data_IF_919194395739
#
_entry.id   IF_919194395739
#
_cell.length_a   1.000
_cell.length_b   1.000
_cell.length_c   1.000
_cell.angle_alpha   90.00
_cell.angle_beta   90.00
_cell.angle_gamma   90.00
#
_symmetry.space_group_name_H-M   'P 1'
#
loop_
_entity.id
_entity.type
_entity.pdbx_description
1 polymer ?
#
# COMPACT_ATOMS: atom_id res chain seq x y z
N UNK A 1 -17.87 -19.10 9.10
CA UNK A 1 -16.98 -20.26 9.17
C UNK A 1 -15.91 -19.98 9.92
N UNK A 2 -15.46 -20.25 10.99
CA UNK A 2 -13.98 -20.00 11.35
C UNK A 2 -13.00 -19.91 10.22
N UNK A 3 -12.16 -18.54 10.04
CA UNK A 3 -11.00 -18.49 9.16
C UNK A 3 -10.23 -20.22 9.33
N UNK A 4 -9.94 -20.78 7.78
CA UNK A 4 -9.58 -21.85 7.99
C UNK A 4 -8.51 -21.78 8.82
N UNK A 5 -8.03 -22.93 9.91
CA UNK A 5 -6.76 -23.16 10.63
C UNK A 5 -6.00 -23.90 9.25
N UNK A 6 -5.33 -22.85 8.73
CA UNK A 6 -4.53 -23.23 7.42
C UNK A 6 -3.41 -23.47 8.18
N UNK A 7 -2.91 -24.69 8.39
CA UNK A 7 -1.67 -25.14 9.30
C UNK A 7 -0.66 -24.45 9.07
N UNK A 8 -0.30 -24.12 10.54
CA UNK A 8 1.16 -23.40 10.99
C UNK A 8 2.31 -23.40 10.38
N UNK A 9 2.67 -24.77 10.17
CA UNK A 9 3.48 -25.23 9.22
C UNK A 9 3.15 -25.27 7.94
N UNK A 10 4.77 -24.37 6.99
CA UNK A 10 4.64 -23.43 5.92
C UNK A 10 4.37 -24.61 4.70
N UNK A 11 5.17 -25.69 4.82
CA UNK A 11 4.78 -27.28 4.35
C UNK A 11 3.41 -27.86 3.70
N UNK A 12 2.90 -27.43 5.13
CA UNK A 12 1.26 -28.29 5.43
C UNK A 12 0.58 -27.02 4.42
N UNK A 13 1.24 -25.38 4.65
CA UNK A 13 0.28 -25.02 4.13
C UNK A 13 0.48 -24.76 2.29
N UNK A 14 1.33 -25.43 1.65
CA UNK A 14 1.42 -25.08 1.06
C UNK A 14 1.14 -26.44 -0.24
N UNK A 15 0.50 -27.44 0.47
CA UNK A 15 0.34 -28.50 -0.14
C UNK A 15 -0.87 -28.37 -0.05
N UNK A 16 -1.95 -28.37 0.98
CA UNK A 16 -3.37 -27.34 1.31
C UNK A 16 -3.49 -26.84 -0.17
N UNK A 17 -2.78 -25.10 0.05
CA UNK A 17 -3.35 -24.09 -1.26
C UNK A 17 -3.19 -25.42 -2.63
N UNK A 18 -1.91 -26.15 -3.17
CA UNK A 18 -2.02 -26.75 -3.98
C UNK A 18 -2.92 -27.66 -4.86
N UNK A 19 -3.48 -28.29 -3.36
CA UNK A 19 -5.16 -28.91 -3.43
C UNK A 19 -5.97 -28.40 -4.08
N UNK A 20 -5.89 -27.22 -3.22
CA UNK A 20 -7.65 -26.28 -3.44
C UNK A 20 -6.88 -25.92 -5.04
N UNK A 21 -6.39 -25.21 -5.69
CA UNK A 21 -5.95 -24.58 -6.69
C UNK A 21 -5.82 -25.55 -7.84
N UNK A 22 -5.52 -26.52 -7.55
CA UNK A 22 -5.57 -28.44 -8.35
C UNK A 22 -6.63 -28.78 -8.43
N UNK A 23 -7.74 -28.85 -7.34
CA UNK A 23 -8.92 -29.20 -7.79
C UNK A 23 -10.03 -28.17 -8.22
N UNK A 24 -9.57 -26.69 -8.25
CA UNK A 24 -10.51 -25.48 -8.87
C UNK A 24 -11.25 -25.50 -7.58
N UNK A 25 -11.52 -25.77 -6.37
CA UNK A 25 -11.48 -25.27 -5.07
C UNK A 25 -11.88 -24.05 -4.75
N UNK A 26 -11.25 -23.09 -5.45
CA UNK A 26 -10.70 -21.83 -4.89
C UNK A 26 -12.34 -20.75 -4.66
N UNK A 27 -13.16 -21.39 -5.18
CA UNK A 27 -14.70 -21.13 -5.22
C UNK A 27 -15.66 -21.75 -3.79
N UNK A 28 -15.13 -21.86 -3.30
CA UNK A 28 -15.52 -23.11 -2.16
C UNK A 28 -15.69 -22.22 -1.17
N UNK A 29 -14.49 -21.58 -1.02
CA UNK A 29 -13.99 -20.46 0.10
C UNK A 29 -14.01 -18.98 -0.12
N UNK A 30 -14.59 -18.20 0.95
CA UNK A 30 -14.12 -17.20 1.15
C UNK A 30 -13.03 -16.57 0.15
N UNK A 31 -12.72 -15.76 -0.54
CA UNK A 31 -11.59 -15.04 -0.76
C UNK A 31 -10.33 -14.61 1.10
N UNK A 32 -10.82 -14.27 1.45
CA UNK A 32 -10.10 -13.85 2.64
C UNK A 32 -10.16 -15.34 3.32
N UNK A 33 -10.50 -16.49 3.35
CA UNK A 33 -9.99 -17.37 4.06
C UNK A 33 -8.98 -17.74 3.39
N UNK A 34 -8.44 -17.69 2.56
CA UNK A 34 -6.99 -17.67 2.05
C UNK A 34 -6.51 -16.93 1.60
N UNK A 35 -6.11 -15.61 1.09
CA UNK A 35 -5.58 -14.70 1.00
C UNK A 35 -5.40 -13.73 2.52
N UNK A 36 -6.23 -13.50 3.31
CA UNK A 36 -5.74 -12.84 4.38
C UNK A 36 -4.51 -13.73 5.25
N UNK A 37 -4.79 -14.97 5.29
CA UNK A 37 -3.85 -15.38 6.46
C UNK A 37 -2.32 -15.68 5.51
N UNK A 38 -2.12 -15.85 4.22
CA UNK A 38 -1.55 -15.56 3.21
C UNK A 38 -0.27 -14.28 3.74
N UNK A 39 -1.58 -13.48 3.49
CA UNK A 39 -0.94 -11.70 3.43
C UNK A 39 -0.23 -11.82 4.80
N UNK A 40 -1.18 -11.85 6.04
CA UNK A 40 -0.82 -11.24 7.23
C UNK A 40 0.72 -12.29 8.04
N UNK A 41 0.83 -13.27 7.17
CA UNK A 41 2.18 -14.39 7.25
C UNK A 41 3.04 -14.41 6.18
N UNK A 42 2.96 -13.32 5.49
CA UNK A 42 4.15 -12.68 4.37
C UNK A 42 4.27 -13.99 3.62
N UNK A 43 3.65 -14.82 3.05
CA UNK A 43 3.64 -15.84 1.96
C UNK A 43 3.28 -15.47 0.87
N UNK A 44 4.06 -14.65 0.40
CA UNK A 44 3.79 -13.60 -1.23
C UNK A 44 3.65 -14.77 -2.20
N UNK A 45 4.63 -15.65 -2.21
CA UNK A 45 5.12 -16.42 -3.18
C UNK A 45 3.70 -17.72 -3.53
N UNK A 46 3.02 -17.89 -2.24
CA UNK A 46 2.08 -18.68 -2.55
C UNK A 46 0.59 -18.03 -2.54
N UNK A 47 0.54 -17.09 -2.57
CA UNK A 47 -0.49 -15.87 -3.13
C UNK A 47 -0.23 -15.69 -4.83
N UNK A 48 0.54 -15.76 -5.33
CA UNK A 48 1.18 -15.86 -6.97
C UNK A 48 -0.13 -17.55 -7.01
N UNK A 49 0.70 -18.72 -6.62
CA UNK A 49 -0.21 -19.83 -6.84
C UNK A 49 -1.35 -19.72 -6.44
N UNK A 50 -2.18 -19.06 -5.66
CA UNK A 50 -3.62 -18.90 -5.63
C UNK A 50 -4.77 -18.49 -6.64
N UNK A 51 -3.84 -17.27 -6.98
CA UNK A 51 -3.96 -16.41 -8.30
C UNK A 51 -4.50 -17.40 -9.41
N UNK A 52 -3.25 -18.26 -9.83
CA UNK A 52 -3.07 -18.93 -10.90
C UNK A 52 -3.30 -18.43 -12.10
N UNK A 53 -3.83 -17.09 -12.05
CA UNK A 53 -3.88 -16.53 -13.51
C UNK A 53 -5.32 -15.90 -13.85
N UNK A 54 -5.82 -16.10 -13.06
CA UNK A 54 -7.12 -16.10 -12.99
C UNK A 54 -8.04 -14.61 -12.86
N UNK A 55 -8.30 -13.69 -13.60
CA UNK A 55 -8.30 -12.06 -13.33
C UNK A 55 -9.45 -12.13 -12.66
N UNK A 56 -10.09 -13.34 -12.05
CA UNK A 56 -11.08 -12.82 -10.80
C UNK A 56 -10.59 -12.71 -9.37
N UNK A 57 -9.61 -13.28 -9.07
CA UNK A 57 -8.97 -13.74 -7.58
C UNK A 57 -8.29 -12.02 -8.40
N UNK A 58 -7.35 -11.89 -8.87
CA UNK A 58 -6.62 -10.73 -9.06
C UNK A 58 -7.47 -9.68 -8.45
N UNK A 59 -8.37 -9.70 -9.49
CA UNK A 59 -9.30 -8.56 -8.75
C UNK A 59 -10.37 -8.39 -7.22
N UNK A 60 -9.99 -9.79 -6.76
CA UNK A 60 -10.32 -9.63 -5.23
C UNK A 60 -9.52 -9.32 -4.15
N UNK A 61 -7.85 -9.91 -4.69
CA UNK A 61 -7.06 -9.67 -3.96
C UNK A 61 -6.52 -8.27 -3.95
N UNK A 62 -6.46 -7.33 -5.47
CA UNK A 62 -6.85 -5.64 -5.52
C UNK A 62 -7.83 -5.41 -4.38
N UNK A 63 -9.11 -5.72 -4.42
CA UNK A 63 -10.21 -5.04 -3.89
C UNK A 63 -9.71 -5.09 -2.12
N UNK A 64 -9.53 -6.22 -1.63
CA UNK A 64 -9.00 -6.78 -0.39
C UNK A 64 -7.86 -5.85 0.13
N UNK A 65 -6.47 -5.70 -0.52
CA UNK A 65 -5.28 -4.74 -0.34
C UNK A 65 -5.87 -2.97 -0.04
N UNK A 66 -6.90 -3.15 -1.19
CA UNK A 66 -7.67 -1.29 -0.87
C UNK A 66 -8.57 -0.99 0.37
N UNK A 67 -9.48 -2.92 0.71
CA UNK A 67 -9.87 -1.96 1.80
C UNK A 67 -9.01 -2.28 3.50
N UNK A 68 -7.93 -3.25 2.99
CA UNK A 68 -6.97 -3.37 4.26
C UNK A 68 -6.45 -1.85 4.50
N UNK A 69 -5.79 -0.86 3.38
CA UNK A 69 -5.12 0.19 3.30
C UNK A 69 -6.51 1.41 3.65
N UNK A 70 -7.67 1.27 3.68
CA UNK A 70 -8.76 2.26 4.19
C UNK A 70 -8.09 3.10 5.16
N UNK A 71 -7.84 4.44 4.87
CA UNK A 71 -7.96 5.74 5.49
C UNK A 71 -5.55 5.39 6.07
N UNK A 72 -5.24 5.05 5.19
CA UNK A 72 -3.94 5.12 4.57
C UNK A 72 -3.25 3.78 5.72
N UNK A 73 -3.65 2.92 6.12
CA UNK A 73 -3.89 1.74 6.87
C UNK A 73 -3.89 1.72 8.62
N UNK A 74 -4.33 2.97 8.65
CA UNK A 74 -4.23 3.48 10.31
C UNK A 74 -4.99 2.97 10.88
N UNK A 75 -6.38 2.14 10.46
CA UNK A 75 -7.50 1.09 10.86
C UNK A 75 -6.72 0.09 10.58
N UNK A 76 -6.28 -0.18 10.14
CA UNK A 76 -5.46 -1.42 9.72
C UNK A 76 -5.86 -2.89 11.04
N UNK A 77 -5.54 -2.64 11.89
CA UNK A 77 -5.67 -3.44 13.25
C UNK A 77 -7.09 -3.32 13.75
N UNK A 78 -7.71 -2.91 13.73
CA UNK A 78 -9.21 -2.35 14.03
C UNK A 78 -9.88 -3.45 12.84
N UNK A 79 -9.77 -3.46 11.89
CA UNK A 79 -9.92 -3.97 10.78
C UNK A 79 -10.07 -5.35 10.82
N UNK A 80 -8.45 -6.30 11.16
CA UNK A 80 -8.31 -6.99 11.28
C UNK A 80 -9.13 -7.72 12.79
N UNK A 81 -9.09 -6.87 14.01
CA UNK A 81 -9.61 -7.56 15.22
C UNK A 81 -11.27 -7.67 14.81
N UNK A 82 -12.07 -6.39 14.14
CA UNK A 82 -13.31 -6.63 14.51
C UNK A 82 -14.13 -7.12 13.47
N UNK A 83 -13.04 -6.64 12.09
CA UNK A 83 -13.77 -7.43 10.85
C UNK A 83 -13.80 -9.12 10.68
N UNK A 84 -12.42 -9.04 10.59
CA UNK A 84 -11.79 -10.73 10.57
C UNK A 84 -11.94 -10.97 11.31
N UNK A 85 -11.99 -10.86 12.73
CA UNK A 85 -12.04 -11.49 14.08
C UNK A 85 -10.50 -12.04 14.63
N UNK A 86 -9.70 -11.25 13.78
CA UNK A 86 -7.97 -12.21 14.36
C UNK A 86 -8.05 -11.27 15.95
N UNK A 87 -7.68 -12.34 16.55
CA UNK A 87 -7.31 -11.96 18.33
C UNK A 87 -6.22 -11.57 18.40
N UNK A 88 -5.16 -11.91 17.61
CA UNK A 88 -4.11 -11.15 17.93
C UNK A 88 -2.86 -11.26 16.75
N UNK A 89 -3.50 -10.11 15.72
CA UNK A 89 -2.99 -9.37 14.41
C UNK A 89 -1.76 -9.41 14.28
N UNK A 90 -0.37 -9.83 13.94
CA UNK A 90 0.69 -9.80 13.82
C UNK A 90 1.32 -9.89 12.32
N UNK A 91 1.63 -8.40 12.25
CA UNK A 91 1.86 -8.11 10.77
C UNK A 91 2.77 -7.06 10.74
N UNK A 92 3.48 -6.86 9.61
CA UNK A 92 4.55 -6.01 9.26
C UNK A 92 4.21 -5.04 8.29
N UNK A 93 3.77 -4.04 8.89
CA UNK A 93 3.06 -2.48 7.52
C UNK A 93 3.87 -2.37 6.60
N UNK A 94 5.03 -2.83 6.60
CA UNK A 94 6.23 -2.20 5.52
C UNK A 94 6.45 -3.33 4.63
N UNK A 95 6.12 -4.88 5.25
CA UNK A 95 5.78 -5.82 4.11
C UNK A 95 4.73 -5.42 3.44
N UNK A 96 3.48 -5.88 4.10
CA UNK A 96 2.18 -5.54 3.20
C UNK A 96 1.86 -4.00 2.83
N UNK A 97 2.74 -3.09 2.76
CA UNK A 97 2.89 -2.16 1.86
C UNK A 97 3.62 -2.39 0.41
N UNK A 98 4.45 -3.27 0.21
CA UNK A 98 5.23 -3.87 -0.67
C UNK A 98 4.85 -4.56 -1.30
N UNK A 99 3.92 -5.01 -0.65
CA UNK A 99 3.15 -6.24 -1.37
C UNK A 99 1.26 -5.63 -2.45
N UNK A 100 1.04 -4.81 -1.46
CA UNK A 100 0.02 -4.09 -2.18
C UNK A 100 0.20 -3.29 -3.46
N UNK A 101 1.23 -2.11 -3.37
CA UNK A 101 2.40 -1.87 -4.46
C UNK A 101 2.46 -2.66 -5.62
N UNK A 102 2.99 -3.78 -4.99
CA UNK A 102 3.37 -5.23 -6.14
C UNK A 102 2.20 -5.07 -7.04
N UNK A 103 0.95 -5.37 -6.30
CA UNK A 103 0.02 -6.05 -7.22
C UNK A 103 -0.86 -5.06 -7.51
N UNK A 104 -0.83 -3.85 -7.19
CA UNK A 104 -1.40 -2.52 -7.61
C UNK A 104 -1.02 -2.50 -8.71
N UNK A 105 0.37 -2.39 -9.06
CA UNK A 105 1.38 -2.24 -10.27
C UNK A 105 0.89 -3.62 -11.30
N UNK A 106 0.62 -4.82 -11.13
CA UNK A 106 0.54 -5.45 -11.98
C UNK A 106 -1.13 -5.71 -12.31
N UNK A 107 -2.03 -5.17 -11.63
CA UNK A 107 -3.78 -5.66 -11.61
C UNK A 107 -4.18 -4.43 -11.70
N UNK A 108 -3.80 -3.33 -11.13
CA UNK A 108 -4.52 -2.25 -10.21
C UNK A 108 -4.55 -0.95 -10.60
N UNK A 109 -3.37 -0.33 -11.74
CA UNK A 109 -2.44 0.80 -11.90
C UNK A 109 -3.33 1.79 -12.74
N UNK A 110 -4.33 1.23 -13.34
CA UNK A 110 -5.26 1.62 -14.54
C UNK A 110 -6.67 2.09 -14.23
N UNK A 111 -7.03 1.21 -12.46
CA UNK A 111 -8.09 1.31 -12.12
C UNK A 111 -8.20 2.40 -10.65
N UNK A 112 -7.83 3.54 -10.50
CA UNK A 112 -7.46 4.35 -9.96
C UNK A 112 -8.95 4.64 -8.93
N UNK A 113 -9.61 4.75 -9.84
CA UNK A 113 -11.18 5.27 -9.60
C UNK A 113 -11.71 4.12 -8.41
N UNK A 114 -11.58 3.14 -8.96
CA UNK A 114 -12.06 1.58 -7.98
C UNK A 114 -11.44 1.32 -6.88
N UNK A 115 -9.65 2.21 -6.79
CA UNK A 115 -9.37 1.55 -6.14
C UNK A 115 -8.12 2.35 -5.56
N UNK A 116 -8.75 3.46 -4.96
CA UNK A 116 -8.27 4.68 -4.55
C UNK A 116 -7.19 4.73 -3.01
N UNK A 117 -7.35 3.93 -2.59
CA UNK A 117 -6.58 3.70 -1.17
C UNK A 117 -5.04 3.06 -1.62
N UNK A 118 -4.67 2.53 -2.49
CA UNK A 118 -3.80 1.61 -3.20
C UNK A 118 -3.60 2.69 -4.51
N UNK A 119 -3.73 3.67 -4.84
CA UNK A 119 -3.56 5.03 -5.70
C UNK A 119 -3.28 6.03 -4.83
N UNK A 120 -3.72 6.33 -3.80
CA UNK A 120 -2.81 6.87 -2.63
C UNK A 120 -1.36 6.47 -2.25
N UNK A 121 -1.32 5.00 -1.16
CA UNK A 121 -0.63 4.51 -1.27
C UNK A 121 0.70 4.63 -2.45
N UNK A 122 0.46 4.22 -3.47
CA UNK A 122 1.45 4.16 -4.58
C UNK A 122 1.70 4.95 -5.04
N UNK A 123 1.28 6.69 -4.48
CA UNK A 123 1.50 8.14 -4.71
C UNK A 123 2.89 8.63 -3.58
N UNK A 124 2.09 8.26 -2.29
CA UNK A 124 3.25 8.44 -1.03
C UNK A 124 4.59 7.78 -1.51
N UNK A 125 4.44 6.79 -2.45
CA UNK A 125 5.74 5.70 -1.98
C UNK A 125 6.50 6.41 -3.32
N UNK A 126 5.92 6.87 -4.44
CA UNK A 126 6.38 7.97 -5.70
C UNK A 126 7.37 8.95 -5.28
N UNK A 127 6.35 9.80 -4.25
CA UNK A 127 7.10 10.83 -3.56
C UNK A 127 8.15 10.85 -2.32
N UNK A 128 8.45 9.84 -1.49
CA UNK A 128 8.54 9.38 -0.77
C UNK A 128 10.07 9.16 -1.50
N UNK A 129 9.79 8.23 -2.81
CA UNK A 129 11.31 7.92 -3.38
C UNK A 129 11.90 9.40 -4.44
N UNK A 130 11.18 10.30 -4.71
CA UNK A 130 11.61 11.90 -5.63
C UNK A 130 12.21 12.57 -4.14
N UNK A 131 12.08 12.29 -3.07
CA UNK A 131 12.64 13.24 -1.71
C UNK A 131 14.06 12.87 -1.47
N UNK A 132 13.90 11.08 -1.53
CA UNK A 132 15.13 10.71 -1.69
C UNK A 132 16.32 11.04 -2.53
N UNK A 133 15.72 10.66 -3.81
CA UNK A 133 16.73 11.29 -5.14
C UNK A 133 16.70 12.61 -4.55
N UNK A 134 15.84 13.88 -4.47
CA UNK A 134 16.65 14.96 -4.38
C UNK A 134 17.39 15.69 -2.72
N UNK A 135 17.15 14.61 -1.34
CA UNK A 135 17.78 15.32 -0.47
C UNK A 135 19.04 14.14 -0.03
N UNK A 136 18.96 13.27 -0.85
CA UNK A 136 20.64 12.09 -0.22
C UNK A 136 21.18 12.00 -1.62
N UNK A 137 20.86 12.49 -2.66
CA UNK A 137 21.94 12.54 -3.88
C UNK A 137 22.10 10.49 -3.49
N UNK A 138 20.94 9.91 -3.49
CA UNK A 138 21.80 8.39 -3.75
C UNK A 138 22.02 7.90 -5.04
N UNK A 139 22.11 7.98 -5.89
CA UNK A 139 21.87 7.68 -7.39
C UNK A 139 23.23 8.76 -8.11
N UNK A 140 24.14 7.82 -8.79
CA UNK A 140 25.08 8.67 -9.54
C UNK A 140 24.20 9.32 -11.28
N UNK A 141 22.41 9.10 -11.17
CA UNK A 141 22.01 10.15 -11.43
C UNK A 141 21.78 11.25 -10.96
N UNK A 142 22.00 12.76 -12.43
CA UNK A 142 22.31 14.01 -12.11
C UNK A 142 21.11 14.44 -11.12
N UNK A 143 21.59 15.01 -9.94
CA UNK A 143 20.96 15.80 -8.97
C UNK A 143 19.68 16.53 -9.88
N UNK A 144 18.78 16.29 -9.17
CA UNK A 144 16.93 16.57 -9.78
C UNK A 144 16.78 18.24 -9.99
N UNK A 145 16.92 18.70 -11.52
CA UNK A 145 16.99 19.99 -11.33
C UNK A 145 15.81 20.45 -10.24
N UNK A 146 15.65 21.84 -10.33
CA UNK A 146 14.37 22.60 -9.53
C UNK A 146 13.38 22.33 -10.15
N UNK A 147 13.05 22.67 -11.96
CA UNK A 147 11.82 22.92 -12.32
C UNK A 147 11.40 21.08 -12.66
N UNK A 148 12.09 20.46 -13.01
CA UNK A 148 11.87 18.35 -12.71
C UNK A 148 11.37 18.31 -11.68
N UNK A 149 12.01 18.97 -10.47
CA UNK A 149 11.32 18.61 -9.07
C UNK A 149 10.04 19.21 -8.94
N UNK A 150 9.70 20.48 -8.99
CA UNK A 150 8.80 20.86 -8.97
C UNK A 150 7.40 20.70 -9.95
N UNK A 151 7.79 20.22 -10.97
CA UNK A 151 6.74 19.56 -12.17
C UNK A 151 6.23 18.21 -11.10
N UNK A 152 7.60 17.20 -11.54
CA UNK A 152 7.06 15.75 -10.75
C UNK A 152 6.11 15.76 -9.24
N UNK A 153 6.61 16.97 -8.43
CA UNK A 153 5.92 16.85 -7.26
C UNK A 153 4.12 17.05 -7.54
N UNK A 154 3.92 18.55 -8.28
CA UNK A 154 3.28 19.08 -8.60
C UNK A 154 1.96 18.09 -8.99
N UNK A 155 2.77 17.16 -10.18
CA UNK A 155 1.64 16.19 -10.56
C UNK A 155 1.34 15.03 -9.43
N UNK A 156 1.92 15.09 -8.97
CA UNK A 156 1.69 13.91 -6.90
C UNK A 156 0.40 14.34 -6.89
N UNK A 157 0.81 16.07 -5.91
CA UNK A 157 0.40 16.33 -4.62
C UNK A 157 -1.13 17.58 -5.44
N UNK A 158 -0.82 17.59 -6.70
CA UNK A 158 -2.24 18.89 -6.73
C UNK A 158 -3.75 17.82 -6.93
N UNK A 159 -4.64 18.40 -6.30
CA UNK A 159 -5.76 18.22 -5.97
C UNK A 159 -6.51 17.14 -4.81
N UNK A 160 -5.39 16.13 -4.31
CA UNK A 160 -5.12 15.22 -3.48
C UNK A 160 -4.83 16.43 -1.93
N UNK A 161 -5.74 16.06 -0.73
CA UNK A 161 -5.08 16.97 0.29
C UNK A 161 -4.43 15.56 1.03
N UNK A 162 -4.19 14.61 1.01
CA UNK A 162 -3.97 13.51 1.71
C UNK A 162 -2.22 13.61 1.45
N UNK A 163 -1.94 13.81 0.07
CA UNK A 163 -1.21 13.82 -0.70
C UNK A 163 -0.01 14.70 -0.14
N UNK A 164 -0.86 16.21 -0.44
CA UNK A 164 -0.54 17.29 0.06
C UNK A 164 0.08 17.68 1.36
N UNK A 165 -0.71 17.37 2.39
CA UNK A 165 -0.47 17.01 3.87
C UNK A 165 1.27 16.50 4.23
N UNK A 166 1.29 15.52 3.53
CA UNK A 166 2.01 14.27 3.54
C UNK A 166 3.15 15.12 3.02
N UNK A 167 3.38 15.80 1.91
CA UNK A 167 4.84 16.66 1.45
C UNK A 167 5.15 17.43 2.48
N UNK A 168 3.97 18.01 3.19
CA UNK A 168 4.53 19.83 4.30
C UNK A 168 4.74 18.40 5.60
N UNK A 169 4.64 17.43 6.05
CA UNK A 169 5.05 16.69 6.95
C UNK A 169 6.36 15.93 6.81
N UNK A 170 6.96 15.45 5.55
CA UNK A 170 7.93 14.99 5.08
C UNK A 170 9.08 16.02 5.00
N UNK A 171 9.24 17.18 4.24
CA UNK A 171 9.87 18.73 4.68
C UNK A 171 10.10 19.05 5.64
N UNK A 172 8.86 19.08 6.54
CA UNK A 172 9.12 19.73 8.04
C UNK A 172 10.37 18.27 8.90
N UNK A 173 9.89 17.01 8.82
CA UNK A 173 10.46 16.14 9.39
C UNK A 173 12.40 16.49 8.57
N UNK A 174 12.69 17.20 7.54
CA UNK A 174 14.03 17.31 7.45
C UNK A 174 14.34 18.30 7.55
N UNK A 175 13.23 19.27 8.21
CA UNK A 175 14.12 20.88 8.18
C UNK A 175 14.39 21.77 7.57
N UNK A 176 13.71 21.37 6.27
CA UNK A 176 13.57 22.07 4.84
C UNK A 176 12.75 23.10 5.00
N UNK A 177 12.48 24.10 5.51
CA UNK A 177 11.36 25.04 5.92
C UNK A 177 11.32 26.32 4.42
N UNK A 178 12.38 26.51 4.06
CA UNK A 178 11.88 27.27 2.85
C UNK A 178 11.22 25.96 1.88
N UNK A 179 11.74 24.76 1.15
CA UNK A 179 10.76 24.26 0.72
C UNK A 179 9.24 23.72 1.07
N UNK A 180 9.16 23.57 2.54
CA UNK A 180 7.82 23.84 3.32
C UNK A 180 7.14 24.73 2.71
N UNK A 181 7.39 26.23 3.10
CA UNK A 181 7.00 26.99 3.05
C UNK A 181 6.54 27.73 1.52
N UNK A 182 7.50 27.28 0.78
CA UNK A 182 7.25 26.86 -0.99
C UNK A 182 6.06 26.58 -1.53
N UNK A 183 5.72 25.49 -0.78
CA UNK A 183 4.35 24.31 -0.89
C UNK A 183 3.42 24.13 -0.44
N UNK A 184 3.76 25.04 0.51
CA UNK A 184 2.20 25.64 1.11
C UNK A 184 1.94 26.98 0.87
N UNK A 185 2.30 27.78 0.09
CA UNK A 185 1.89 28.64 -1.07
C UNK A 185 1.28 28.71 -2.33
N UNK A 186 2.02 27.75 -2.91
CA UNK A 186 1.73 26.53 -3.63
C UNK A 186 0.25 26.27 -3.93
N UNK A 187 0.39 25.46 -2.82
CA UNK A 187 -1.13 24.32 -2.29
C UNK A 187 -2.11 25.26 -1.35
N UNK A 188 -2.26 26.38 -1.79
CA UNK A 188 -3.13 27.20 -0.60
C UNK A 188 -3.57 26.71 0.47
N UNK A 189 -2.29 26.36 0.95
CA UNK A 189 -2.41 25.76 2.83
C UNK A 189 -2.23 26.78 3.43
N UNK A 190 -2.99 27.14 4.49
CA UNK A 190 -2.81 28.08 5.58
C UNK A 190 -1.85 28.19 6.65
N UNK A 191 -0.57 28.99 6.53
CA UNK A 191 0.57 28.24 7.33
C UNK A 191 0.51 27.59 9.26
N UNK A 192 -1.00 27.79 9.81
CA UNK A 192 -1.55 27.39 11.18
C UNK A 192 -1.68 26.15 10.78
N UNK A 193 -1.68 24.99 9.61
CA UNK A 193 -1.56 24.01 9.72
C UNK A 193 -0.78 22.94 9.78
N UNK A 194 0.71 23.60 10.15
CA UNK A 194 1.63 23.10 10.80
C UNK A 194 1.42 22.36 11.95
N UNK A 195 2.27 20.92 11.70
CA UNK A 195 2.32 20.37 13.57
C UNK A 195 2.79 21.24 14.40
N UNK A 196 2.16 21.24 15.32
CA UNK A 196 2.57 21.83 16.59
C UNK A 196 3.98 21.11 17.10
N UNK A 197 5.09 21.34 16.98
CA UNK A 197 6.45 20.59 17.29
C UNK A 197 6.42 21.29 19.18
#
# INVERSE_FOLDING_TARGET
KPLLILPTNSNEYKRSLNIVVKLNYQLDFEPNEILLPLILNSKDHLIDVYLDDKSQYEEYLIGLLNHLYDNGGKKLQDRLSNEFKIKTPTFNKKTLSKLAVRYWNLYGNEQNDKYPNLAILQSKRTLGYLINVRYNGLTDEKTMSDECWNELVTDIVQGNDDLSEYLIEILADRDDIVAMKYWMAQLDRPYYSLPTW
#
